data_IF_438181098602
#
_entry.id   IF_438181098602
#
_cell.length_a   1.000
_cell.length_b   1.000
_cell.length_c   1.000
_cell.angle_alpha   90.00
_cell.angle_beta   90.00
_cell.angle_gamma   90.00
#
_symmetry.space_group_name_H-M   'P 1'
#
loop_
_entity.id
_entity.type
_entity.pdbx_description
1 polymer ?
#
# COMPACT_ATOMS: atom_id res chain seq x y z
N UNK A 1 18.32 17.28 -1.08
CA UNK A 1 18.81 16.12 -1.38
C UNK A 1 19.51 14.92 0.09
N UNK A 2 18.06 14.51 0.44
CA UNK A 2 17.98 13.56 1.61
C UNK A 2 16.94 12.38 0.92
N UNK A 3 16.24 12.65 -0.18
CA UNK A 3 14.60 11.69 -0.09
C UNK A 3 15.34 10.66 -0.81
N UNK A 4 16.08 10.42 -1.80
CA UNK A 4 16.41 9.58 -2.77
C UNK A 4 17.01 8.15 -1.78
N UNK A 5 17.92 8.48 -0.84
CA UNK A 5 18.78 7.26 -0.20
C UNK A 5 17.76 6.63 1.10
N UNK A 6 16.48 7.47 1.31
CA UNK A 6 15.06 7.13 2.32
C UNK A 6 14.52 6.41 1.36
N UNK A 7 14.19 6.54 0.50
CA UNK A 7 13.31 5.49 -0.40
C UNK A 7 14.29 3.92 -0.82
N UNK A 8 15.41 4.01 -0.80
CA UNK A 8 16.56 2.95 -1.40
C UNK A 8 16.16 2.46 0.18
N UNK A 9 16.89 2.86 1.44
CA UNK A 9 16.95 2.05 2.83
C UNK A 9 15.58 1.58 3.27
N UNK A 10 13.71 2.10 2.59
CA UNK A 10 12.45 1.71 2.92
C UNK A 10 12.62 0.44 2.35
N UNK A 11 12.55 0.72 0.99
CA UNK A 11 12.70 -0.47 -0.10
C UNK A 11 13.47 -1.41 -0.05
N UNK A 12 15.03 -1.02 0.97
CA UNK A 12 15.90 -2.08 1.59
C UNK A 12 15.31 -2.70 2.14
N UNK A 13 14.57 -2.58 3.64
CA UNK A 13 13.90 -2.62 4.31
C UNK A 13 12.26 -3.31 3.97
N UNK A 14 12.12 -2.96 3.24
CA UNK A 14 10.76 -4.00 2.76
C UNK A 14 11.57 -5.01 2.41
N UNK A 15 12.23 -5.18 1.62
CA UNK A 15 13.73 -6.14 1.05
C UNK A 15 13.93 -7.49 2.19
N UNK A 16 14.52 -6.44 3.18
CA UNK A 16 15.53 -6.96 3.95
C UNK A 16 14.15 -7.28 5.32
N UNK A 17 13.72 -6.96 5.47
CA UNK A 17 12.21 -7.80 6.40
C UNK A 17 11.81 -8.68 5.31
N UNK A 18 11.70 -8.84 3.96
CA UNK A 18 11.35 -9.91 2.92
C UNK A 18 12.72 -11.07 3.12
N UNK A 19 14.07 -10.21 3.18
CA UNK A 19 14.96 -11.23 3.21
C UNK A 19 15.25 -11.78 4.74
N UNK A 20 14.86 -11.47 5.78
CA UNK A 20 15.13 -11.60 7.38
C UNK A 20 13.76 -12.46 7.58
N UNK A 21 12.72 -12.17 7.09
CA UNK A 21 11.43 -13.39 7.25
C UNK A 21 11.82 -13.86 5.89
N UNK A 22 13.56 -14.64 5.58
CA UNK A 22 13.12 -15.84 4.85
C UNK A 22 14.13 -17.07 5.29
N UNK A 23 13.39 -17.28 6.04
CA UNK A 23 13.78 -18.85 6.13
C UNK A 23 12.41 -20.17 5.67
N UNK A 24 11.81 -19.44 4.60
CA UNK A 24 11.11 -20.08 3.90
C UNK A 24 11.31 -20.43 2.68
N UNK A 25 12.09 -21.51 2.20
CA UNK A 25 12.58 -21.58 0.72
C UNK A 25 11.81 -21.15 -0.29
N UNK A 26 11.92 -20.48 -1.20
CA UNK A 26 11.34 -20.61 -2.48
C UNK A 26 12.31 -21.31 -2.95
N UNK A 27 11.83 -22.63 -3.57
CA UNK A 27 12.23 -23.25 -4.76
C UNK A 27 11.30 -23.91 -5.38
N UNK A 28 11.68 -23.77 -6.36
CA UNK A 28 10.30 -24.24 -7.83
C UNK A 28 10.65 -26.09 -7.69
N UNK A 29 9.57 -26.48 -6.88
CA UNK A 29 9.99 -27.83 -6.98
C UNK A 29 9.02 -28.57 -5.71
N UNK A 30 7.65 -29.11 -5.76
CA UNK A 30 6.83 -29.90 -5.58
C UNK A 30 7.47 -29.56 -3.65
N UNK A 31 6.50 -29.12 -3.23
CA UNK A 31 6.30 -29.54 -1.48
C UNK A 31 5.27 -30.10 -1.31
N UNK A 32 5.57 -31.41 -0.35
CA UNK A 32 4.66 -32.35 -0.08
C UNK A 32 4.21 -31.46 1.15
N UNK A 33 2.71 -31.90 1.38
CA UNK A 33 1.23 -31.33 2.15
C UNK A 33 2.00 -31.57 3.94
N UNK A 34 2.85 -30.45 4.42
CA UNK A 34 3.09 -30.58 5.42
C UNK A 34 2.02 -29.98 6.29
N UNK A 35 1.57 -30.83 7.45
CA UNK A 35 0.08 -30.09 8.12
C UNK A 35 0.82 -29.49 9.08
N UNK A 36 1.81 -29.66 9.67
CA UNK A 36 2.23 -29.12 11.04
C UNK A 36 2.84 -27.63 11.36
N UNK A 37 2.53 -26.68 10.29
CA UNK A 37 3.15 -25.22 10.68
C UNK A 37 1.86 -24.89 11.85
N UNK A 38 2.25 -23.96 12.99
CA UNK A 38 1.72 -23.44 13.83
C UNK A 38 0.96 -22.01 13.54
N UNK A 39 -0.21 -22.31 12.39
CA UNK A 39 -0.82 -21.50 11.71
C UNK A 39 -2.14 -21.38 13.05
N UNK A 40 -2.72 -20.28 12.88
CA UNK A 40 -3.71 -20.04 14.22
C UNK A 40 -4.24 -21.09 13.42
N UNK A 41 -4.91 -21.78 14.76
CA UNK A 41 -6.36 -22.79 14.15
C UNK A 41 -7.55 -22.19 13.77
N UNK A 42 -7.61 -21.06 13.59
CA UNK A 42 -8.99 -20.58 13.20
C UNK A 42 -8.65 -19.04 12.50
N UNK A 43 -9.36 -18.47 11.99
CA UNK A 43 -9.34 -17.02 11.34
C UNK A 43 -9.57 -16.02 12.68
N UNK A 44 -10.49 -16.30 13.59
CA UNK A 44 -10.20 -15.23 14.32
C UNK A 44 -9.36 -14.98 15.47
N UNK A 45 -8.22 -16.56 15.75
CA UNK A 45 -7.22 -16.38 16.43
C UNK A 45 -6.11 -15.54 15.70
N UNK A 46 -6.39 -15.31 13.85
CA UNK A 46 -5.67 -15.16 13.20
C UNK A 46 -5.81 -13.73 13.01
N UNK A 47 -6.53 -12.84 12.88
CA UNK A 47 -7.14 -11.44 13.24
C UNK A 47 -6.43 -11.07 14.46
N UNK A 48 -6.63 -11.47 15.82
CA UNK A 48 -5.72 -10.78 17.13
C UNK A 48 -4.55 -10.91 16.64
N UNK A 49 -3.56 -12.21 16.36
CA UNK A 49 -2.27 -12.13 15.82
C UNK A 49 -1.86 -10.82 14.82
N UNK A 50 -2.63 -10.81 13.78
CA UNK A 50 -2.38 -9.70 13.09
C UNK A 50 -2.45 -8.19 13.60
N UNK A 51 -3.45 -7.97 14.70
CA UNK A 51 -3.35 -6.63 15.01
C UNK A 51 -2.25 -6.12 15.94
N UNK A 52 -1.85 -7.50 16.95
CA UNK A 52 -0.87 -7.45 17.39
C UNK A 52 0.32 -6.96 16.73
N UNK A 53 0.44 -7.92 15.77
CA UNK A 53 1.60 -8.10 14.97
C UNK A 53 1.61 -6.09 14.23
N UNK A 54 0.75 -5.53 13.88
CA UNK A 54 0.30 -4.42 13.68
C UNK A 54 0.90 -3.47 14.52
N UNK A 55 0.43 -3.56 15.53
CA UNK A 55 1.09 -2.76 16.91
C UNK A 55 2.49 -2.70 17.40
N UNK A 56 2.83 -3.94 17.21
CA UNK A 56 4.28 -4.32 17.43
C UNK A 56 5.13 -3.55 16.01
N UNK A 57 5.00 -3.95 15.21
CA UNK A 57 6.15 -3.29 14.09
C UNK A 57 5.67 -1.72 13.81
N UNK A 58 4.85 -1.48 14.32
CA UNK A 58 4.43 0.27 14.51
C UNK A 58 5.31 0.97 15.20
N UNK A 59 5.95 0.25 16.06
CA UNK A 59 6.80 0.92 17.09
C UNK A 59 8.30 1.43 16.08
N UNK A 60 8.46 0.19 15.39
CA UNK A 60 9.59 0.63 14.18
C UNK A 60 9.46 1.37 13.32
N UNK A 61 8.26 2.00 12.77
CA UNK A 61 8.10 2.78 12.35
C UNK A 61 8.28 4.81 12.57
N UNK A 62 7.47 4.45 13.84
CA UNK A 62 7.63 5.24 14.72
C UNK A 62 8.81 5.60 15.57
N UNK A 63 10.13 4.57 15.71
CA UNK A 63 11.09 4.90 16.13
C UNK A 63 12.01 5.05 14.24
N UNK A 64 11.57 5.06 13.43
CA UNK A 64 12.30 5.92 12.08
C UNK A 64 11.61 7.43 11.89
N UNK A 65 10.51 7.58 12.24
CA UNK A 65 10.33 9.03 12.89
C UNK A 65 11.47 9.73 13.64
N UNK A 66 11.85 9.39 14.73
CA UNK A 66 12.29 9.78 15.81
C UNK A 66 13.70 9.80 14.53
N UNK A 67 14.20 9.00 13.82
CA UNK A 67 15.77 9.11 13.49
C UNK A 67 16.20 10.26 12.91
N UNK A 68 14.58 10.77 12.14
CA UNK A 68 14.72 11.81 11.04
C UNK A 68 14.29 13.15 11.31
N UNK A 69 14.48 12.82 12.92
CA UNK A 69 14.95 14.25 13.69
C UNK A 69 13.56 15.76 12.97
N UNK A 70 12.37 15.57 12.95
CA UNK A 70 11.51 16.15 11.69
C UNK A 70 11.84 17.77 12.42
N UNK A 71 10.99 18.70 11.74
CA UNK A 71 10.42 19.70 12.83
C UNK A 71 9.41 19.21 13.54
N UNK A 72 8.48 19.62 14.59
CA UNK A 72 7.67 19.30 15.50
C UNK A 72 6.51 19.11 14.79
N UNK A 73 5.97 20.13 13.86
CA UNK A 73 4.92 19.99 13.12
C UNK A 73 5.03 18.76 12.21
N UNK A 74 5.87 18.35 11.79
CA UNK A 74 6.06 17.54 10.64
C UNK A 74 6.11 16.27 10.97
N UNK A 75 6.88 15.68 12.86
CA UNK A 75 7.08 14.77 13.73
C UNK A 75 5.44 14.35 13.84
N UNK A 76 5.00 15.51 14.59
CA UNK A 76 3.43 15.22 15.17
C UNK A 76 2.56 14.93 13.92
N UNK A 77 2.35 15.25 12.87
CA UNK A 77 1.70 15.14 11.58
C UNK A 77 1.53 13.42 11.24
N UNK A 78 3.12 12.85 11.21
CA UNK A 78 3.49 11.76 10.85
C UNK A 78 2.95 10.73 12.03
N UNK A 79 3.49 11.31 13.04
CA UNK A 79 3.03 10.55 14.59
C UNK A 79 1.54 9.84 14.44
N UNK A 80 0.36 10.63 14.27
CA UNK A 80 -0.95 11.22 14.01
C UNK A 80 -1.60 10.30 12.89
N UNK A 81 -0.84 10.50 11.65
CA UNK A 81 -1.46 9.75 10.56
C UNK A 81 -0.98 8.40 11.03
N UNK A 82 0.19 7.78 11.14
CA UNK A 82 0.80 6.70 11.88
C UNK A 82 -0.33 5.62 12.95
N UNK A 83 -1.00 6.86 14.03
CA UNK A 83 -2.19 5.81 14.68
C UNK A 83 -3.11 5.54 14.51
N UNK A 84 -3.40 6.72 13.22
CA UNK A 84 -4.80 6.78 12.73
C UNK A 84 -4.96 5.57 11.62
N UNK A 85 -3.81 5.31 10.75
CA UNK A 85 -4.00 3.72 9.86
C UNK A 85 -3.80 2.96 10.99
N UNK A 86 -2.92 2.13 12.23
CA UNK A 86 -3.33 1.30 13.89
C UNK A 86 -4.64 1.36 13.37
N UNK A 87 -5.23 1.97 14.14
CA UNK A 87 -6.40 2.60 14.52
C UNK A 87 -7.20 1.20 13.32
N UNK A 88 -7.14 2.06 12.24
CA UNK A 88 -8.43 1.86 11.25
C UNK A 88 -7.67 0.58 10.39
N UNK A 89 -6.23 0.10 10.57
CA UNK A 89 -5.92 -1.20 9.80
C UNK A 89 -6.77 -2.48 10.77
N UNK A 90 -6.41 -2.22 12.14
CA UNK A 90 -6.82 -3.21 12.83
C UNK A 90 -8.54 -3.51 13.27
N UNK A 91 -9.48 -1.86 13.13
CA UNK A 91 -10.86 -2.10 12.75
C UNK A 91 -11.15 -2.87 11.81
N UNK A 92 -10.62 -2.76 10.58
CA UNK A 92 -10.79 -3.30 8.97
C UNK A 92 -10.62 -5.07 9.48
N UNK A 93 -9.21 -4.93 10.09
CA UNK A 93 -9.26 -6.65 10.03
C UNK A 93 -9.75 -7.26 10.84
N UNK A 94 -10.48 -6.49 12.05
CA UNK A 94 -11.38 -7.28 13.03
C UNK A 94 -12.53 -7.50 12.57
N UNK A 95 -13.22 -6.58 11.36
CA UNK A 95 -14.47 -6.60 11.05
C UNK A 95 -14.50 -7.53 9.50
N UNK A 96 -13.73 -7.15 8.38
CA UNK A 96 -13.67 -7.28 6.84
C UNK A 96 -13.47 -8.80 6.46
N UNK A 97 -12.44 -8.99 6.79
CA UNK A 97 -11.75 -10.24 6.20
C UNK A 97 -12.19 -11.25 6.83
N UNK A 98 -12.67 -12.38 5.79
CA UNK A 98 -13.17 -13.90 6.03
C UNK A 98 -12.05 -14.91 6.45
N UNK A 99 -10.86 -14.61 5.93
CA UNK A 99 -10.03 -15.60 5.21
C UNK A 99 -8.72 -15.52 5.67
N UNK A 100 -8.22 -16.14 5.93
CA UNK A 100 -6.47 -15.45 6.26
C UNK A 100 -5.84 -15.22 5.41
N UNK A 101 -6.20 -15.30 4.19
CA UNK A 101 -5.51 -14.31 2.52
C UNK A 101 -5.67 -13.26 2.89
N UNK A 102 -7.51 -12.90 3.13
CA UNK A 102 -8.01 -11.42 3.15
C UNK A 102 -7.85 -11.01 4.32
N UNK A 103 -7.04 -11.38 5.38
CA UNK A 103 -6.87 -11.03 6.71
C UNK A 103 -5.22 -10.46 6.42
N UNK A 104 -4.52 -11.00 5.46
CA UNK A 104 -2.52 -10.73 5.11
C UNK A 104 -3.19 -9.40 4.25
N UNK A 105 -3.96 -9.35 2.87
CA UNK A 105 -4.34 -8.26 2.39
C UNK A 105 -3.98 -7.08 2.80
N UNK A 106 -5.31 -6.83 4.10
CA UNK A 106 -5.16 -6.26 5.36
C UNK A 106 -4.37 -5.80 5.95
N UNK A 107 -3.33 -6.49 6.54
CA UNK A 107 -2.71 -6.49 7.20
C UNK A 107 -1.27 -5.70 6.27
N UNK A 108 -1.08 -6.48 5.52
CA UNK A 108 0.05 -5.90 4.31
C UNK A 108 -0.09 -4.77 3.92
N UNK A 109 -1.56 -3.98 3.42
CA UNK A 109 -1.90 -2.85 2.78
C UNK A 109 -1.48 -1.85 4.14
N UNK A 110 -2.09 -2.24 5.36
CA UNK A 110 -1.76 -1.43 6.74
C UNK A 110 -0.60 -0.96 6.72
N UNK A 111 0.44 -1.84 6.72
CA UNK A 111 1.86 -2.04 6.98
C UNK A 111 2.29 -0.80 5.39
N UNK A 112 1.91 -0.91 4.46
CA UNK A 112 2.27 -0.08 3.75
C UNK A 112 1.77 1.39 3.92
N UNK A 113 0.68 1.45 4.17
CA UNK A 113 0.35 2.91 4.78
C UNK A 113 1.19 3.58 5.42
N UNK A 114 1.88 2.49 6.54
CA UNK A 114 2.93 3.15 7.75
C UNK A 114 3.64 3.50 7.22
N UNK A 115 4.56 2.66 6.41
CA UNK A 115 5.55 3.09 5.66
C UNK A 115 5.53 4.51 4.96
N UNK A 116 4.45 4.96 3.66
CA UNK A 116 4.01 5.93 3.21
C UNK A 116 4.06 7.50 4.27
N UNK A 117 3.29 7.41 5.67
CA UNK A 117 3.34 8.18 6.25
C UNK A 117 4.38 8.34 7.03
N UNK A 118 5.42 7.12 7.35
CA UNK A 118 6.62 7.46 8.06
C UNK A 118 7.71 8.23 6.58
N UNK A 119 7.62 7.91 5.97
CA UNK A 119 8.26 8.43 4.29
C UNK A 119 7.77 10.20 3.85
N UNK A 120 6.36 9.89 4.48
CA UNK A 120 6.19 11.63 4.38
C UNK A 120 5.35 11.39 2.82
N UNK A 121 4.41 12.69 2.62
CA UNK A 121 3.94 13.17 1.63
C UNK A 121 4.60 14.60 1.32
N UNK A 122 5.44 14.47 0.20
CA UNK A 122 6.19 15.97 -0.31
C UNK A 122 5.33 16.03 -1.48
N UNK A 123 5.04 15.40 -1.88
CA UNK A 123 3.71 15.63 -3.21
C UNK A 123 1.97 15.12 -2.81
N UNK A 124 1.03 16.49 -3.26
CA UNK A 124 -0.05 16.32 -3.03
C UNK A 124 -0.64 15.07 -3.97
N UNK A 125 -0.81 13.62 -3.01
CA UNK A 125 -1.60 12.40 -3.72
C UNK A 125 -3.01 12.74 -3.48
N UNK A 126 -3.68 11.83 -4.16
CA UNK A 126 -5.07 11.43 -3.49
C UNK A 126 -5.52 10.26 -4.67
N UNK A 127 -5.61 9.19 -4.01
CA UNK A 127 -6.48 8.20 -4.80
C UNK A 127 -8.01 7.62 -4.28
N UNK A 128 -8.50 7.84 -4.97
CA UNK A 128 -10.01 7.67 -5.10
C UNK A 128 -10.68 6.20 -5.19
N UNK A 129 -11.72 5.80 -4.50
CA UNK A 129 -12.53 5.02 -4.80
C UNK A 129 -14.20 5.33 -4.42
N UNK A 130 -15.10 5.69 -4.96
CA UNK A 130 -16.09 6.52 -4.64
C UNK A 130 -15.99 7.31 -3.95
N UNK A 131 -14.99 8.26 -4.22
CA UNK A 131 -14.96 9.22 -3.46
C UNK A 131 -14.17 9.75 -1.86
N UNK A 132 -13.96 7.90 -1.19
CA UNK A 132 -13.37 7.57 -0.28
C UNK A 132 -11.65 7.37 -0.75
N UNK A 133 -10.62 7.53 0.65
CA UNK A 133 -9.54 7.17 0.07
C UNK A 133 -8.70 6.41 1.29
N UNK A 134 -7.77 5.75 1.12
CA UNK A 134 -7.32 4.61 1.78
C UNK A 134 -8.05 3.11 2.33
N UNK A 135 -9.21 3.43 2.46
CA UNK A 135 -10.41 2.08 3.14
C UNK A 135 -11.66 2.34 2.45
N UNK A 136 -11.82 1.51 1.44
CA UNK A 136 -13.22 1.87 0.63
C UNK A 136 -14.13 0.67 0.49
N UNK A 137 -15.46 0.78 -0.04
CA UNK A 137 -16.27 -0.42 -0.67
C UNK A 137 -16.70 -0.06 -1.78
N UNK A 138 -16.29 -1.28 -2.44
CA UNK A 138 -17.02 -1.45 -3.98
C UNK A 138 -17.86 -2.49 -4.31
N UNK A 139 -18.74 -2.42 -5.84
CA UNK A 139 -19.54 -3.95 -5.37
C UNK A 139 -18.54 -4.66 -6.40
N UNK A 140 -18.64 -5.81 -7.07
CA UNK A 140 -17.91 -6.17 -8.07
C UNK A 140 -18.35 -5.40 -9.29
N UNK A 141 -17.09 -5.91 -10.27
CA UNK A 141 -17.28 -5.37 -11.65
C UNK A 141 -16.06 -4.05 -12.20
N UNK A 142 -16.30 -3.33 -12.94
CA UNK A 142 -15.38 -2.12 -13.26
C UNK A 142 -15.04 -1.11 -12.34
N UNK A 143 -14.38 -1.24 -11.73
CA UNK A 143 -14.26 -0.10 -10.43
C UNK A 143 -13.28 1.48 -10.77
N UNK A 144 -14.02 2.17 -11.03
CA UNK A 144 -13.27 3.55 -11.33
C UNK A 144 -12.17 3.99 -10.05
N UNK A 145 -11.25 4.16 -10.51
CA UNK A 145 -10.17 4.90 -9.72
C UNK A 145 -9.64 6.19 -10.00
N UNK A 146 -10.30 6.95 -9.28
CA UNK A 146 -9.72 8.58 -9.66
C UNK A 146 -8.35 8.47 -8.78
N UNK A 147 -7.32 9.36 -10.06
CA UNK A 147 -6.03 9.30 -9.04
C UNK A 147 -6.07 11.22 -9.23
N UNK A 148 -5.56 11.50 -8.61
CA UNK A 148 -5.22 13.23 -8.11
C UNK A 148 -3.79 13.59 -7.92
N UNK A 149 -3.01 13.95 -8.51
CA UNK A 149 -1.84 14.54 -7.81
C UNK A 149 -0.99 15.86 -8.19
N UNK A 150 -0.48 16.69 -7.73
CA UNK A 150 0.33 17.68 -7.49
C UNK A 150 1.76 17.72 -7.20
N UNK A 151 2.72 18.47 -8.23
CA UNK A 151 4.21 18.19 -7.78
C UNK A 151 4.73 19.58 -6.86
N UNK A 152 5.43 19.48 -5.72
CA UNK A 152 5.59 20.60 -5.51
C UNK A 152 6.66 21.70 -6.66
N UNK A 153 5.96 22.91 -6.01
CA UNK A 153 6.60 24.17 -6.78
C UNK A 153 6.71 24.10 -8.54
N UNK A 154 5.14 24.03 -8.76
CA UNK A 154 5.36 23.91 -10.18
C UNK A 154 5.92 23.00 -10.84
N UNK A 155 6.49 21.94 -10.09
CA UNK A 155 6.82 20.39 -10.64
C UNK A 155 5.89 19.60 -11.29
N UNK A 156 6.03 18.86 -12.27
CA UNK A 156 5.05 18.16 -13.00
C UNK A 156 5.26 16.86 -12.64
N UNK A 157 3.89 15.92 -12.41
CA UNK A 157 4.11 14.70 -12.06
C UNK A 157 3.08 13.62 -13.39
N UNK A 158 3.50 12.62 -13.08
CA UNK A 158 3.11 11.19 -13.65
C UNK A 158 2.76 9.93 -13.03
N UNK A 159 1.95 8.81 -13.44
CA UNK A 159 1.70 7.81 -12.77
C UNK A 159 3.11 7.22 -13.29
N UNK A 160 4.15 6.46 -12.32
CA UNK A 160 4.51 6.02 -12.10
C UNK A 160 4.97 4.16 -11.89
N UNK A 161 5.95 3.65 -12.22
CA UNK A 161 5.96 2.53 -12.17
C UNK A 161 6.00 1.56 -10.90
N UNK A 162 5.33 0.89 -10.53
CA UNK A 162 5.86 -0.12 -8.92
C UNK A 162 6.86 -0.40 -9.03
N UNK A 163 7.36 -1.37 -9.77
CA UNK A 163 8.63 -1.94 -10.57
C UNK A 163 9.20 -2.02 -11.66
N UNK A 164 10.10 -2.56 -12.06
CA UNK A 164 10.12 -2.30 -13.55
C UNK A 164 9.26 -2.30 -14.60
N UNK A 165 8.61 -3.39 -14.18
CA UNK A 165 7.60 -4.26 -15.45
C UNK A 165 6.24 -3.81 -15.28
N UNK A 166 5.65 -3.35 -13.71
CA UNK A 166 5.06 -3.65 -13.07
C UNK A 166 4.35 -2.11 -12.66
N UNK A 167 3.35 -1.57 -13.33
CA UNK A 167 2.50 -0.10 -12.95
C UNK A 167 1.76 -0.32 -11.64
N UNK A 168 1.22 -1.26 -11.22
CA UNK A 168 0.68 -1.12 -10.19
C UNK A 168 0.79 -2.47 -9.09
N UNK A 169 0.97 -2.27 -8.08
CA UNK A 169 1.07 -3.26 -7.08
C UNK A 169 -0.11 -3.76 -6.51
N UNK A 170 -0.63 -5.09 -6.67
CA UNK A 170 -1.85 -5.45 -6.33
C UNK A 170 -1.70 -6.61 -5.38
N UNK A 171 -2.60 -6.58 -4.21
CA UNK A 171 -2.96 -7.73 -3.64
C UNK A 171 -4.00 -8.00 -3.72
N UNK A 172 -4.60 -9.36 -3.52
CA UNK A 172 -6.12 -9.62 -3.67
C UNK A 172 -6.67 -11.05 -3.51
N UNK A 173 -7.91 -11.10 -2.92
CA UNK A 173 -8.74 -12.59 -2.85
C UNK A 173 -9.11 -13.09 -3.56
N UNK A 174 -9.40 -11.78 -4.62
CA UNK A 174 -10.26 -12.38 -6.04
C UNK A 174 -9.42 -12.37 -7.47
N UNK A 175 -9.33 -12.29 -8.70
CA UNK A 175 -8.49 -11.91 -9.70
C UNK A 175 -9.28 -10.58 -9.83
N UNK A 176 -8.20 -9.35 -10.15
CA UNK A 176 -8.13 -8.24 -10.61
C UNK A 176 -6.85 -7.58 -11.15
N UNK A 177 -7.34 -6.87 -11.98
CA UNK A 177 -6.30 -5.90 -12.99
C UNK A 177 -6.48 -4.56 -13.11
N UNK A 178 -5.78 -3.45 -13.74
CA UNK A 178 -6.09 -2.31 -14.41
C UNK A 178 -6.22 -2.65 -15.80
N UNK A 179 -7.24 -1.87 -16.41
CA UNK A 179 -6.82 -1.74 -17.99
C UNK A 179 -5.70 -0.60 -17.86
N UNK A 180 -4.77 -0.98 -18.62
CA UNK A 180 -3.23 0.20 -19.02
C UNK A 180 -3.69 1.08 -19.98
N UNK A 181 -4.85 0.49 -21.03
CA UNK A 181 -4.28 0.67 -22.50
C UNK A 181 -4.61 2.39 -22.88
N UNK A 182 -4.45 3.06 -21.41
CA UNK A 182 -5.31 4.84 -21.65
C UNK A 182 -4.60 5.08 -20.70
N UNK A 183 -3.07 4.98 -20.36
CA UNK A 183 -2.83 5.25 -19.33
C UNK A 183 -1.56 6.16 -19.54
N UNK A 184 -1.78 7.23 -19.90
CA UNK A 184 -0.51 8.62 -20.54
C UNK A 184 0.76 8.14 -19.89
N UNK A 185 1.74 8.06 -20.39
CA UNK A 185 3.21 8.63 -20.01
C UNK A 185 3.69 10.22 -19.65
N UNK A 186 2.45 10.93 -20.21
CA UNK A 186 2.92 12.19 -20.59
C UNK A 186 3.07 13.07 -19.02
N UNK A 187 3.71 13.91 -18.32
CA UNK A 187 3.98 14.56 -17.53
C UNK A 187 2.95 16.21 -17.28
N UNK A 188 2.22 16.16 -16.19
CA UNK A 188 1.07 17.12 -16.23
C UNK A 188 1.60 18.03 -14.45
N UNK A 189 1.26 19.16 -14.81
CA UNK A 189 1.08 20.45 -13.96
C UNK A 189 0.16 19.75 -13.06
N UNK A 190 -1.30 19.32 -13.51
CA UNK A 190 -2.12 18.83 -12.44
C UNK A 190 -2.42 17.52 -13.27
N UNK A 191 -2.28 16.49 -12.17
CA UNK A 191 -2.82 14.93 -12.92
C UNK A 191 -4.01 14.37 -12.35
N UNK A 192 -5.07 14.55 -12.87
CA UNK A 192 -6.24 13.85 -12.76
C UNK A 192 -6.88 13.11 -13.87
N UNK A 193 -6.59 11.80 -13.55
CA UNK A 193 -7.15 10.48 -14.31
C UNK A 193 -8.36 9.66 -13.75
N UNK A 194 -8.87 8.83 -14.58
CA UNK A 194 -9.74 7.53 -14.11
C UNK A 194 -9.05 6.34 -14.31
N UNK A 195 -8.25 5.79 -13.65
CA UNK A 195 -7.97 4.37 -13.80
C UNK A 195 -9.58 3.57 -13.81
N UNK A 196 -9.17 2.41 -14.37
CA UNK A 196 -10.36 1.38 -14.47
C UNK A 196 -9.62 -0.04 -13.50
N UNK A 197 -9.76 0.00 -12.84
CA UNK A 197 -9.71 -1.40 -11.83
C UNK A 197 -10.75 -2.54 -12.43
N UNK A 198 -10.45 -3.74 -12.95
CA UNK A 198 -11.37 -5.18 -13.34
C UNK A 198 -11.69 -5.31 -12.13
N UNK A 199 -13.29 -5.76 -11.24
CA UNK A 199 -13.12 -6.98 -10.81
C UNK A 199 -13.71 -7.37 -10.77
N UNK A 200 -14.24 -7.95 -11.96
CA UNK A 200 -15.63 -8.54 -12.23
C UNK A 200 -16.02 -10.32 -11.76
N UNK A 201 -14.46 -10.62 -11.40
CA UNK A 201 -14.37 -12.36 -11.68
C UNK A 201 -14.22 -11.93 -9.88
N UNK A 202 -14.62 -10.91 -9.04
CA UNK A 202 -14.70 -10.96 -7.48
C UNK A 202 -15.89 -11.21 -6.97
N UNK A 203 -15.90 -11.83 -5.56
CA UNK A 203 -17.00 -12.08 -4.94
C UNK A 203 -17.40 -11.01 -3.99
N UNK A 204 -19.05 -11.32 -3.04
CA UNK A 204 -18.81 -10.45 -2.00
C UNK A 204 -17.69 -11.26 -0.94
N UNK A 205 -17.04 -10.01 -0.46
CA UNK A 205 -16.10 -10.03 0.86
C UNK A 205 -14.40 -10.34 -0.15
N UNK A 206 -15.01 -10.67 -1.20
CA UNK A 206 -12.96 -10.36 -1.28
C UNK A 206 -12.35 -8.80 -0.91
N UNK A 207 -11.48 -9.15 -1.01
CA UNK A 207 -10.60 -7.76 -0.26
C UNK A 207 -9.59 -7.74 -1.67
N UNK A 208 -9.11 -6.30 -1.67
CA UNK A 208 -8.45 -6.09 -2.66
C UNK A 208 -7.36 -4.73 -2.16
N UNK A 209 -6.17 -4.64 -2.08
CA UNK A 209 -5.55 -4.18 -2.30
C UNK A 209 -4.90 -3.61 -3.28
N UNK A 210 -4.36 -1.95 -3.59
CA UNK A 210 -3.79 -1.67 -4.64
C UNK A 210 -2.62 -0.79 -4.43
N UNK A 211 -1.67 -0.08 -4.84
CA UNK A 211 -1.05 1.02 -4.81
C UNK A 211 -1.28 1.53 -5.93
N UNK A 212 -0.89 2.79 -5.84
CA UNK A 212 -0.36 3.60 -7.01
C UNK A 212 0.76 4.69 -7.14
N UNK A 213 2.00 4.67 -7.96
CA UNK A 213 2.88 5.22 -7.48
C UNK A 213 2.50 6.78 -8.53
N UNK A 214 3.07 7.49 -7.95
CA UNK A 214 3.24 9.60 -8.66
C UNK A 214 4.76 9.68 -8.62
N UNK A 215 5.26 9.65 -9.62
CA UNK A 215 6.89 10.39 -9.65
C UNK A 215 6.65 11.86 -9.78
N UNK A 216 7.14 12.52 -9.53
CA UNK A 216 7.49 13.69 -9.37
C UNK A 216 8.55 14.15 -10.49
N UNK A 217 8.47 14.76 -11.23
CA UNK A 217 9.12 15.16 -12.35
C UNK A 217 9.71 16.86 -12.44
N UNK A 218 11.07 17.33 -12.46
CA UNK A 218 11.52 18.57 -12.61
C UNK A 218 12.77 18.14 -14.05
N UNK A 219 12.29 19.28 -14.92
CA UNK A 219 13.29 19.36 -16.14
C UNK A 219 13.44 17.79 -17.27
N UNK A 220 12.52 16.87 -16.99
CA UNK A 220 12.48 15.41 -17.68
C UNK A 220 13.13 14.65 -16.79
N UNK A 221 13.36 14.65 -15.35
CA UNK A 221 14.01 13.84 -14.66
C UNK A 221 13.06 13.81 -13.53
N UNK A 222 13.21 12.30 -12.92
CA UNK A 222 12.44 11.71 -11.95
C UNK A 222 13.13 12.25 -10.51
N UNK A 223 12.68 13.16 -9.95
CA UNK A 223 13.53 13.90 -8.32
C UNK A 223 12.45 13.19 -7.58
N UNK A 224 11.53 12.22 -6.96
CA UNK A 224 10.90 12.03 -5.89
C UNK A 224 9.93 11.29 -6.47
N UNK A 225 9.36 9.87 -5.61
CA UNK A 225 8.41 9.32 -6.24
C UNK A 225 7.65 8.82 -4.78
N UNK A 226 6.28 8.77 -4.81
CA UNK A 226 5.21 8.37 -3.68
C UNK A 226 4.52 7.08 -3.67
N UNK A 227 4.42 6.13 -3.32
CA UNK A 227 3.13 5.80 -3.41
C UNK A 227 2.01 5.63 -2.41
N UNK A 228 0.83 5.58 -3.06
CA UNK A 228 -0.71 5.71 -1.81
C UNK A 228 -1.66 4.30 -2.50
N UNK A 229 -1.84 3.56 -1.47
CA UNK A 229 -1.64 2.42 -1.34
C UNK A 229 -3.64 2.02 -0.85
N UNK A 230 -4.72 1.56 -1.73
CA UNK A 230 -6.10 1.65 -1.38
C UNK A 230 -6.44 0.51 -0.79
N UNK A 231 -6.58 -0.18 0.20
CA UNK A 231 -7.71 -1.64 0.26
C UNK A 231 -9.44 -0.76 0.02
N UNK A 232 -9.74 -2.23 -1.10
CA UNK A 232 -11.52 -2.24 -1.52
C UNK A 232 -11.90 -3.80 -0.53
N UNK A 233 -13.29 -3.47 -0.09
CA UNK A 233 -13.77 -4.93 0.49
C UNK A 233 -14.98 -4.53 -0.68
N UNK A 234 -14.95 -6.08 -1.16
CA UNK A 234 -16.30 -6.06 -1.98
C UNK A 234 -17.24 -6.37 -1.91
N UNK A 235 -18.21 -5.50 -1.58
CA UNK A 235 -20.06 -5.50 -1.09
C UNK A 235 -20.95 -5.93 -1.58
#
# INVERSE_FOLDING_TARGET
MYSLNILIEIGFFNNHISLEFMALPMDDGFVPYDEDSERATNVDSYRITCIDFIKDISHDYLAWVDRYKLPEEEDKKRRTEISAIIERTNEWIAKVPQTFKAVDVVMNDGIQKMAEATAGKPIQIGVFVDKKSGYTLAKPGIIDVNVKAAGREKNKTKIGLHTKDQRFRIESTGRVFFDESNITEEECDLLDINLKLNAEECKQRDVISFTVIISEMKDGMEIDRRGVSTVVHIV
#
